data_IF_771794196588
#
_entry.id   IF_771794196588
#
_cell.length_a   1.000
_cell.length_b   1.000
_cell.length_c   1.000
_cell.angle_alpha   90.00
_cell.angle_beta   90.00
_cell.angle_gamma   90.00
#
_symmetry.space_group_name_H-M   'P 1'
#
loop_
_entity.id
_entity.type
_entity.pdbx_description
1 polymer ?
#
# COMPACT_ATOMS: atom_id res chain seq x y z
N UNK A 1 3.00 40.61 10.30
CA UNK A 1 2.77 39.81 8.47
C UNK A 1 3.33 38.49 8.52
N UNK A 2 2.25 37.19 8.61
CA UNK A 2 3.13 36.04 8.67
C UNK A 2 3.45 35.64 7.12
N UNK A 3 4.95 34.96 6.61
CA UNK A 3 5.47 35.15 5.74
C UNK A 3 5.30 33.70 5.37
N UNK A 4 4.75 33.06 4.18
CA UNK A 4 4.48 32.17 3.02
C UNK A 4 5.42 31.26 2.96
N UNK A 5 6.46 31.28 4.25
CA UNK A 5 7.88 30.78 3.86
C UNK A 5 8.62 29.42 4.66
N UNK A 6 7.56 28.87 5.49
CA UNK A 6 7.93 27.42 6.14
C UNK A 6 6.49 26.52 6.02
N UNK A 7 7.04 26.20 4.97
CA UNK A 7 6.71 24.33 4.69
C UNK A 7 7.22 23.63 5.55
N UNK A 8 7.49 23.79 6.58
CA UNK A 8 8.07 22.57 7.06
C UNK A 8 7.12 20.95 7.34
N UNK A 9 7.61 20.58 5.99
CA UNK A 9 7.16 18.48 5.36
C UNK A 9 7.82 17.74 6.75
N UNK A 10 7.11 17.42 7.16
CA UNK A 10 7.40 16.03 8.46
C UNK A 10 7.57 15.01 7.25
N UNK A 11 8.87 14.91 6.99
CA UNK A 11 9.61 14.01 6.40
C UNK A 11 9.30 12.30 6.95
N UNK A 12 9.83 12.19 8.17
CA UNK A 12 9.57 11.21 9.25
C UNK A 12 8.45 10.52 8.92
N UNK A 13 7.35 11.38 9.32
CA UNK A 13 5.58 10.90 9.17
C UNK A 13 5.37 10.36 7.72
N UNK A 14 5.69 11.29 6.82
CA UNK A 14 5.70 10.49 5.17
C UNK A 14 5.90 9.40 5.15
N UNK A 15 6.97 8.97 5.24
CA UNK A 15 7.97 8.09 5.59
C UNK A 15 6.92 6.66 6.47
N UNK A 16 6.87 7.39 8.13
CA UNK A 16 5.87 6.33 8.51
C UNK A 16 4.33 5.59 8.05
N UNK A 17 4.27 7.14 6.50
CA UNK A 17 2.91 6.14 5.90
C UNK A 17 3.00 5.34 5.19
N UNK A 18 4.42 5.03 4.48
CA UNK A 18 4.83 4.17 3.05
C UNK A 18 4.84 3.26 3.99
N UNK A 19 5.84 3.16 5.30
CA UNK A 19 5.82 1.71 6.15
C UNK A 19 4.07 1.46 6.66
N UNK A 20 3.48 1.83 6.98
CA UNK A 20 1.75 1.22 7.40
C UNK A 20 1.27 0.84 6.04
N UNK A 21 1.63 1.26 4.71
CA UNK A 21 0.78 0.68 3.54
C UNK A 21 1.36 -0.49 3.21
N UNK A 22 2.85 -0.59 3.55
CA UNK A 22 3.77 -1.84 3.07
C UNK A 22 3.10 -3.10 4.14
N UNK A 23 2.77 -2.72 5.44
CA UNK A 23 2.18 -3.40 6.83
C UNK A 23 0.84 -4.36 6.05
N UNK A 24 -0.38 -3.05 5.47
CA UNK A 24 -1.33 -3.18 4.97
C UNK A 24 -0.87 -4.57 3.53
N UNK A 25 -0.05 -3.94 2.77
CA UNK A 25 -0.16 -4.99 1.62
C UNK A 25 0.66 -6.51 1.91
N UNK A 26 1.48 -6.53 3.27
CA UNK A 26 1.98 -7.87 3.78
C UNK A 26 0.74 -8.64 3.75
N UNK A 27 -0.15 -7.98 5.01
CA UNK A 27 -1.00 -8.13 5.14
C UNK A 27 -2.33 -9.48 4.34
N UNK A 28 -2.65 -8.49 3.27
CA UNK A 28 -3.27 -8.97 2.12
C UNK A 28 -2.47 -9.36 1.39
N UNK A 29 -1.20 -9.92 1.60
CA UNK A 29 -0.93 -11.25 1.02
C UNK A 29 -0.76 -12.49 1.48
N UNK A 30 -0.36 -12.36 3.07
CA UNK A 30 -0.99 -13.47 3.72
C UNK A 30 -1.98 -13.83 3.92
N UNK A 31 -2.94 -12.90 4.04
CA UNK A 31 -4.64 -13.61 4.01
C UNK A 31 -4.61 -14.19 2.09
N UNK A 32 -4.28 -13.61 1.03
CA UNK A 32 -4.38 -14.06 -0.32
C UNK A 32 -3.78 -15.90 -0.25
N UNK A 33 -2.67 -15.64 0.27
CA UNK A 33 -1.78 -17.35 0.34
C UNK A 33 -2.33 -18.09 1.20
N UNK A 34 -3.43 -17.29 2.38
CA UNK A 34 -3.62 -18.49 3.51
C UNK A 34 -5.31 -18.82 2.73
N UNK A 35 -5.76 -18.07 1.97
CA UNK A 35 -7.44 -18.42 1.71
C UNK A 35 -7.02 -19.43 0.07
N UNK A 36 -5.67 -19.03 -0.54
CA UNK A 36 -5.63 -20.42 -1.79
C UNK A 36 -5.33 -21.60 -1.02
N UNK A 37 -4.50 -21.63 0.04
CA UNK A 37 -3.95 -22.90 0.77
C UNK A 37 -5.26 -23.62 1.14
N UNK A 38 -6.32 -23.07 1.97
CA UNK A 38 -7.17 -23.56 2.57
C UNK A 38 -8.58 -23.85 1.17
N UNK A 39 -8.55 -23.00 0.03
CA UNK A 39 -9.56 -23.09 -0.61
C UNK A 39 -10.58 -23.91 -0.65
N UNK A 40 -9.86 -25.35 -0.88
CA UNK A 40 -10.26 -26.47 -1.32
C UNK A 40 -10.75 -27.74 -0.19
N UNK A 41 -10.44 -26.90 1.13
CA UNK A 41 -10.87 -27.68 2.49
C UNK A 41 -12.41 -26.59 2.48
N UNK A 42 -12.32 -25.10 2.16
CA UNK A 42 -13.51 -24.36 2.64
C UNK A 42 -14.55 -24.69 1.61
N UNK A 43 -13.80 -25.26 -0.08
CA UNK A 43 -15.24 -25.55 -1.39
C UNK A 43 -15.62 -27.01 -0.62
N UNK A 44 -14.98 -27.74 0.37
CA UNK A 44 -15.85 -29.02 0.67
C UNK A 44 -16.72 -29.10 1.61
N UNK A 45 -17.10 -28.16 2.41
CA UNK A 45 -18.12 -27.47 2.90
C UNK A 45 -19.63 -27.49 1.82
N UNK A 46 -19.32 -26.95 0.99
CA UNK A 46 -20.44 -26.47 -0.16
C UNK A 46 -20.70 -27.46 -1.09
N UNK A 47 -22.33 -27.82 -1.84
CA UNK A 47 -22.34 -28.59 -2.38
C UNK A 47 -23.34 -27.85 -3.42
N UNK A 48 -23.06 -28.16 -4.81
CA UNK A 48 -24.36 -28.25 -6.00
C UNK A 48 -24.05 -26.27 -5.87
N UNK A 49 -24.93 -25.16 -6.09
CA UNK A 49 -24.75 -24.22 -6.77
C UNK A 49 -24.29 -23.32 -5.90
N UNK A 50 -24.32 -24.01 -4.50
CA UNK A 50 -23.80 -23.33 -3.29
C UNK A 50 -22.04 -23.20 -3.70
N UNK A 51 -21.53 -24.08 -4.07
CA UNK A 51 -20.16 -24.58 -4.64
C UNK A 51 -19.61 -23.41 -5.84
N UNK A 52 -20.63 -23.51 -6.70
CA UNK A 52 -20.60 -22.29 -7.58
C UNK A 52 -19.76 -21.17 -7.23
N UNK A 53 -20.87 -20.83 -6.51
CA UNK A 53 -21.21 -19.31 -5.38
C UNK A 53 -19.91 -19.37 -5.16
N UNK A 54 -19.21 -20.40 -3.86
CA UNK A 54 -18.32 -20.47 -3.48
C UNK A 54 -16.77 -20.05 -4.38
N UNK A 55 -17.00 -20.68 -5.49
CA UNK A 55 -15.82 -20.62 -6.33
C UNK A 55 -15.71 -18.64 -6.62
N UNK A 56 -17.05 -18.05 -7.22
CA UNK A 56 -17.57 -16.73 -7.83
C UNK A 56 -17.01 -16.03 -6.51
N UNK A 57 -17.14 -15.81 -5.62
CA UNK A 57 -16.65 -15.34 -4.15
C UNK A 57 -15.54 -15.17 -3.88
N UNK A 58 -14.73 -16.75 -4.05
CA UNK A 58 -13.26 -16.90 -3.57
C UNK A 58 -12.27 -15.92 -4.94
N UNK A 59 -13.17 -16.18 -5.61
CA UNK A 59 -12.08 -15.55 -7.20
C UNK A 59 -12.43 -13.86 -6.76
N UNK A 60 -13.33 -13.14 -6.12
CA UNK A 60 -13.47 -12.13 -5.89
C UNK A 60 -12.55 -11.36 -5.05
N UNK A 61 -12.63 -12.39 -3.98
CA UNK A 61 -11.88 -12.58 -3.11
C UNK A 61 -10.24 -12.50 -3.31
N UNK A 62 -9.49 -13.06 -4.26
CA UNK A 62 -8.40 -12.95 -4.86
C UNK A 62 -7.80 -11.98 -5.58
N UNK A 63 -9.04 -11.40 -6.08
CA UNK A 63 -8.83 -10.22 -6.95
C UNK A 63 -8.57 -8.94 -5.92
N UNK A 64 -9.34 -8.67 -4.86
CA UNK A 64 -9.38 -7.09 -3.73
C UNK A 64 -8.21 -7.34 -3.46
N UNK A 65 -7.18 -8.94 -2.79
CA UNK A 65 -6.40 -9.42 -2.14
C UNK A 65 -5.16 -8.54 -3.55
N UNK A 66 -5.15 -9.20 -4.17
CA UNK A 66 -4.08 -8.37 -5.51
C UNK A 66 -4.07 -7.00 -6.12
N UNK A 67 -5.24 -6.97 -5.67
CA UNK A 67 -5.95 -5.04 -6.20
C UNK A 67 -4.85 -4.25 -4.90
N UNK A 68 -5.33 -5.00 -3.73
CA UNK A 68 -4.71 -4.31 -2.59
C UNK A 68 -3.19 -4.23 -2.07
N UNK A 69 -2.35 -5.42 -3.05
CA UNK A 69 -1.33 -5.33 -2.84
C UNK A 69 -0.41 -4.43 -3.65
N UNK A 70 -1.16 -4.15 -5.17
CA UNK A 70 -0.92 -3.39 -6.35
C UNK A 70 -0.89 -1.94 -5.70
N UNK A 71 -1.92 -1.77 -5.37
CA UNK A 71 -2.06 -0.37 -4.71
C UNK A 71 -1.31 0.17 -3.65
N UNK A 72 -1.20 -0.81 -2.42
CA UNK A 72 0.08 -0.38 -1.56
C UNK A 72 1.01 -0.12 -2.29
N UNK A 73 1.94 -0.89 -3.12
CA UNK A 73 3.05 -1.47 -3.87
C UNK A 73 2.92 0.33 -4.56
N UNK A 74 2.42 0.81 -5.33
CA UNK A 74 2.11 1.84 -5.91
C UNK A 74 2.47 2.86 -4.90
N UNK A 75 1.36 2.84 -3.85
CA UNK A 75 1.97 4.22 -2.81
C UNK A 75 3.06 4.19 -2.21
N UNK A 76 3.27 2.95 -1.99
CA UNK A 76 5.14 3.08 -0.93
C UNK A 76 5.84 3.95 -2.04
N UNK A 77 5.83 3.24 -2.95
CA UNK A 77 7.11 3.45 -4.14
C UNK A 77 6.67 5.57 -4.41
N UNK A 78 5.39 6.06 -4.50
CA UNK A 78 4.92 7.10 -4.70
C UNK A 78 5.46 7.87 -3.25
N UNK A 79 5.03 7.66 -1.81
CA UNK A 79 5.84 8.09 -0.59
C UNK A 79 7.16 8.24 -0.65
N UNK A 80 7.88 7.15 -0.92
CA UNK A 80 9.64 7.14 -0.74
C UNK A 80 9.80 8.23 -1.91
N UNK A 81 9.77 8.11 -3.12
CA UNK A 81 9.87 8.58 -4.43
C UNK A 81 9.71 10.29 -4.27
N UNK A 82 8.58 10.88 -3.62
CA UNK A 82 8.15 11.66 -3.55
C UNK A 82 9.07 12.46 -2.32
N UNK A 83 9.15 11.53 -1.26
CA UNK A 83 9.84 11.99 -0.16
C UNK A 83 10.84 12.34 0.06
N UNK A 84 12.29 11.76 -0.77
CA UNK A 84 13.29 11.64 -1.74
C UNK A 84 13.33 12.88 -2.22
N UNK A 85 12.63 13.18 -3.16
CA UNK A 85 12.46 14.38 -4.35
C UNK A 85 12.73 15.47 -3.66
N UNK A 86 11.50 15.62 -2.65
CA UNK A 86 11.41 16.85 -1.89
C UNK A 86 12.90 17.22 -0.74
N UNK A 87 12.71 15.81 -0.28
CA UNK A 87 14.44 16.04 0.51
C UNK A 87 15.83 16.67 -0.31
N UNK A 88 15.56 16.29 -1.20
CA UNK A 88 16.64 16.71 -2.43
C UNK A 88 16.48 17.91 -2.72
N UNK A 89 15.39 18.79 -3.24
CA UNK A 89 15.45 19.37 -3.72
C UNK A 89 15.55 20.55 -2.84
N UNK A 90 15.09 20.47 -1.44
CA UNK A 90 15.54 21.63 -0.75
C UNK A 90 16.56 21.44 -0.27
N UNK A 91 17.44 20.88 -0.03
CA UNK A 91 19.02 20.57 0.10
C UNK A 91 19.63 21.59 -0.94
N UNK A 92 19.36 21.38 -2.13
CA UNK A 92 19.98 22.07 -3.01
C UNK A 92 19.83 23.44 -3.18
N UNK A 93 18.39 23.71 -2.93
CA UNK A 93 18.16 25.32 -2.76
C UNK A 93 18.58 26.09 -1.57
N UNK A 94 19.00 25.27 -0.66
CA UNK A 94 19.47 25.92 0.53
C UNK A 94 21.35 26.31 -0.02
N UNK A 95 21.48 25.07 -0.74
CA UNK A 95 22.92 25.66 -1.07
C UNK A 95 23.06 26.92 -2.20
N UNK A 96 21.88 27.52 -3.19
CA UNK A 96 21.83 28.30 -3.48
C UNK A 96 21.91 29.68 -3.67
N UNK A 97 21.54 30.10 -2.16
CA UNK A 97 21.71 30.98 -1.76
C UNK A 97 22.92 31.45 -0.53
N UNK A 98 23.99 32.09 -0.97
CA UNK A 98 24.85 32.04 0.00
C UNK A 98 24.48 33.53 0.63
N UNK A 99 24.19 33.92 1.49
CA UNK A 99 23.99 34.91 2.58
C UNK A 99 25.02 35.61 2.71
#
# INVERSE_FOLDING_TARGET
>A
MATSDDVHYNYPLMESVATQLQHCGTTAQSLLDAGRANKQTLLGSFHGDTANTFQDCFTKFEHVCQDTIEVVQRGVNAYHSGTQGMQTNEKQMMGYFPG
#
